data_IF_115710338666
#
_entry.id   IF_115710338666
#
_cell.length_a   1.000
_cell.length_b   1.000
_cell.length_c   1.000
_cell.angle_alpha   90.00
_cell.angle_beta   90.00
_cell.angle_gamma   90.00
#
_symmetry.space_group_name_H-M   'P 1'
#
loop_
_entity.id
_entity.type
_entity.pdbx_description
1 polymer ?
#
# COMPACT_ATOMS: atom_id res chain seq x y z
N UNK A 1 7.05 -11.22 62.91
CA UNK A 1 7.36 -9.94 62.82
C UNK A 1 8.97 -9.87 62.89
N UNK A 2 9.52 -9.26 62.30
CA UNK A 2 11.16 -9.17 62.24
C UNK A 2 11.93 -10.04 61.45
N UNK A 3 12.29 -9.86 60.08
CA UNK A 3 13.06 -8.52 59.67
C UNK A 3 14.84 -8.71 59.61
N UNK A 4 15.33 -9.18 58.52
CA UNK A 4 16.26 -8.38 57.57
C UNK A 4 17.52 -8.82 58.36
N UNK A 5 18.24 -9.30 56.97
CA UNK A 5 20.11 -8.80 57.02
C UNK A 5 19.92 -9.30 55.45
N UNK A 6 20.58 -8.21 54.74
CA UNK A 6 20.76 -7.68 52.96
C UNK A 6 22.21 -7.83 53.49
N UNK A 7 22.35 -8.47 52.09
CA UNK A 7 24.01 -8.33 51.61
C UNK A 7 23.62 -7.50 50.57
N UNK A 8 24.82 -6.52 50.32
CA UNK A 8 24.46 -5.46 49.05
C UNK A 8 25.12 -6.59 47.52
N UNK A 9 24.17 -6.78 46.64
CA UNK A 9 24.40 -6.87 45.23
C UNK A 9 25.41 -5.55 44.70
N UNK A 10 26.07 -5.29 45.42
CA UNK A 10 27.41 -4.39 44.51
C UNK A 10 28.79 -5.09 43.45
N UNK A 11 28.77 -4.62 42.63
CA UNK A 11 29.82 -5.36 41.41
C UNK A 11 29.84 -6.53 41.36
N UNK A 12 29.07 -6.48 40.28
CA UNK A 12 28.81 -7.92 38.77
C UNK A 12 30.25 -7.60 38.39
N UNK A 13 31.10 -8.74 39.24
CA UNK A 13 32.17 -8.67 38.71
C UNK A 13 32.45 -9.73 37.08
N UNK A 14 31.77 -9.02 36.13
CA UNK A 14 32.06 -9.48 34.73
C UNK A 14 33.25 -10.66 34.13
N UNK A 15 32.91 -11.51 34.78
CA UNK A 15 33.96 -12.21 34.65
C UNK A 15 34.72 -12.21 32.68
N UNK A 16 35.78 -11.46 32.71
CA UNK A 16 36.42 -11.48 31.34
C UNK A 16 37.54 -12.67 31.78
N UNK A 17 37.32 -13.50 30.94
CA UNK A 17 38.03 -14.82 30.99
C UNK A 17 38.93 -14.30 29.38
N UNK A 18 39.96 -13.90 29.74
CA UNK A 18 41.06 -13.58 29.14
C UNK A 18 41.91 -15.19 28.75
N UNK A 19 41.89 -15.75 27.89
CA UNK A 19 42.60 -16.77 27.77
C UNK A 19 43.90 -16.36 27.83
N UNK A 20 44.38 -16.92 28.68
CA UNK A 20 46.18 -16.90 28.67
C UNK A 20 46.48 -18.10 27.37
N UNK A 21 46.03 -18.82 26.53
CA UNK A 21 46.93 -20.04 25.87
C UNK A 21 47.65 -18.90 24.97
N UNK A 22 48.69 -19.02 24.24
CA UNK A 22 49.06 -17.99 23.62
C UNK A 22 48.70 -18.68 22.12
N UNK A 23 48.00 -17.49 20.95
CA UNK A 23 46.99 -17.89 20.51
C UNK A 23 48.53 -18.29 19.00
N UNK A 24 48.60 -19.40 18.67
CA UNK A 24 49.31 -20.01 17.57
C UNK A 24 48.47 -19.84 16.42
N UNK A 25 48.61 -19.10 15.79
CA UNK A 25 48.44 -18.99 14.20
C UNK A 25 49.13 -19.88 13.47
N UNK A 26 48.56 -20.73 12.33
CA UNK A 26 49.92 -21.69 11.72
C UNK A 26 50.55 -20.60 10.17
N UNK A 27 51.40 -20.87 10.48
CA UNK A 27 52.28 -20.04 9.43
C UNK A 27 51.76 -19.95 8.07
N UNK A 28 50.97 -21.29 7.38
CA UNK A 28 50.17 -20.88 6.51
C UNK A 28 48.94 -19.66 6.55
N UNK A 29 48.20 -19.60 7.77
CA UNK A 29 47.48 -18.56 8.00
C UNK A 29 47.65 -17.03 7.81
N UNK A 30 49.26 -16.91 8.61
CA UNK A 30 50.28 -15.72 8.43
C UNK A 30 50.17 -15.63 7.15
N UNK A 31 51.23 -16.47 6.30
CA UNK A 31 51.29 -16.24 5.25
C UNK A 31 50.30 -15.74 4.04
N UNK A 32 48.69 -16.52 4.55
CA UNK A 32 47.66 -16.25 3.46
C UNK A 32 47.19 -14.39 4.31
N UNK A 33 47.22 -14.52 5.28
CA UNK A 33 47.31 -12.61 5.76
C UNK A 33 48.37 -11.88 5.21
N UNK A 34 49.17 -12.03 5.12
CA UNK A 34 50.37 -11.52 4.32
C UNK A 34 50.50 -11.18 2.95
N UNK A 35 49.61 -12.30 2.10
CA UNK A 35 49.88 -12.06 1.05
C UNK A 35 48.50 -11.89 0.27
N UNK A 36 46.98 -11.16 1.09
CA UNK A 36 46.32 -11.10 1.00
C UNK A 36 46.16 -9.16 1.52
N UNK A 37 46.63 -8.50 0.68
CA UNK A 37 46.40 -7.19 0.03
C UNK A 37 45.23 -6.90 0.39
N UNK A 38 43.75 -7.89 0.20
CA UNK A 38 42.42 -7.20 0.01
C UNK A 38 42.52 -7.10 1.43
N UNK A 39 41.49 -5.76 1.58
CA UNK A 39 40.98 -5.05 2.87
C UNK A 39 39.55 -5.91 2.77
N UNK A 40 39.05 -6.00 4.13
CA UNK A 40 37.38 -6.48 4.62
C UNK A 40 36.44 -6.11 4.04
N UNK A 41 36.92 -4.94 3.13
CA UNK A 41 36.03 -4.09 2.27
C UNK A 41 35.68 -4.61 1.02
N UNK A 42 36.38 -5.11 0.32
CA UNK A 42 36.86 -5.52 -1.07
C UNK A 42 35.86 -7.14 -0.68
N UNK A 43 36.63 -7.77 0.15
CA UNK A 43 35.54 -9.39 0.49
C UNK A 43 34.13 -9.01 0.34
N UNK A 44 33.87 -8.54 1.23
CA UNK A 44 32.46 -7.81 1.29
C UNK A 44 31.98 -7.16 -0.06
N UNK A 45 32.19 -6.61 -0.79
CA UNK A 45 32.21 -5.95 -2.24
C UNK A 45 32.05 -7.46 -3.21
N UNK A 46 33.15 -8.36 -3.18
CA UNK A 46 32.70 -9.31 -3.78
C UNK A 46 31.80 -10.26 -3.91
N UNK A 47 31.63 -10.54 -2.28
CA UNK A 47 30.50 -11.25 -1.84
C UNK A 47 29.06 -10.74 -2.73
N UNK A 48 29.18 -9.12 -2.36
CA UNK A 48 27.41 -8.39 -2.65
C UNK A 48 27.69 -8.89 -4.10
N UNK A 49 28.82 -8.43 -4.99
CA UNK A 49 28.53 -8.70 -6.28
C UNK A 49 27.82 -10.02 -6.61
N UNK A 50 28.59 -11.38 -6.08
CA UNK A 50 28.17 -12.70 -6.12
C UNK A 50 26.51 -12.39 -6.41
N UNK A 51 26.35 -12.37 -4.67
CA UNK A 51 24.87 -12.29 -4.90
C UNK A 51 23.96 -11.60 -5.59
N UNK A 52 24.41 -10.35 -6.20
CA UNK A 52 23.82 -9.40 -7.47
C UNK A 52 23.67 -10.69 -8.67
N UNK A 53 24.76 -11.24 -9.13
CA UNK A 53 24.85 -11.84 -10.02
C UNK A 53 23.68 -13.08 -10.17
N UNK A 54 23.71 -13.81 -9.35
CA UNK A 54 22.86 -14.86 -8.89
C UNK A 54 21.32 -14.10 -8.50
N UNK A 55 21.18 -13.12 -7.66
CA UNK A 55 19.90 -12.74 -8.12
C UNK A 55 18.87 -12.51 -9.32
N UNK A 56 20.02 -11.51 -10.11
CA UNK A 56 19.80 -11.18 -11.26
C UNK A 56 19.02 -12.32 -12.27
N UNK A 57 20.44 -13.55 -12.44
CA UNK A 57 20.18 -14.70 -12.84
C UNK A 57 19.21 -15.45 -12.41
N UNK A 58 18.30 -15.12 -11.36
CA UNK A 58 16.96 -15.89 -10.94
C UNK A 58 16.05 -15.41 -11.17
N UNK A 59 16.17 -13.82 -11.35
CA UNK A 59 14.98 -12.70 -11.68
C UNK A 59 14.66 -12.51 -13.36
N UNK A 60 15.43 -13.02 -13.83
CA UNK A 60 15.68 -13.32 -15.00
C UNK A 60 15.09 -14.51 -16.09
N UNK A 61 15.05 -15.58 -14.70
CA UNK A 61 14.70 -16.69 -14.95
C UNK A 61 12.87 -16.78 -14.31
N UNK A 62 12.57 -15.87 -13.49
CA UNK A 62 10.96 -15.79 -13.11
C UNK A 62 10.50 -15.10 -14.40
N UNK A 63 11.24 -13.77 -14.97
CA UNK A 63 10.83 -13.47 -15.97
C UNK A 63 10.59 -14.28 -16.79
N UNK A 64 11.44 -14.79 -17.72
CA UNK A 64 10.54 -15.94 -18.40
C UNK A 64 9.87 -17.10 -18.61
N UNK A 65 9.92 -17.71 -16.86
CA UNK A 65 8.82 -18.18 -16.67
C UNK A 65 7.38 -17.71 -16.68
N UNK A 66 7.46 -16.35 -16.00
CA UNK A 66 6.15 -15.56 -16.30
C UNK A 66 5.84 -15.37 -17.82
N UNK A 67 6.73 -14.89 -18.62
CA UNK A 67 6.33 -14.78 -19.90
C UNK A 67 5.83 -16.47 -20.98
N UNK A 68 6.54 -17.14 -20.38
CA UNK A 68 5.94 -18.73 -20.96
C UNK A 68 4.01 -19.04 -20.17
N UNK A 69 3.95 -18.53 -19.26
CA UNK A 69 3.11 -18.79 -18.38
C UNK A 69 1.99 -18.09 -19.21
N UNK A 70 2.34 -16.56 -19.32
CA UNK A 70 1.57 -15.50 -19.86
C UNK A 70 0.99 -15.86 -21.16
N UNK A 71 1.73 -16.39 -21.80
CA UNK A 71 2.08 -17.07 -23.26
C UNK A 71 0.84 -18.16 -23.59
N UNK A 72 1.13 -19.12 -22.60
CA UNK A 72 0.24 -19.99 -22.42
C UNK A 72 -1.35 -19.85 -22.23
N UNK A 73 -1.71 -19.28 -21.29
CA UNK A 73 -2.70 -18.28 -20.60
C UNK A 73 -3.15 -17.50 -21.73
N UNK A 74 -2.68 -16.99 -22.50
CA UNK A 74 -3.20 -16.67 -23.47
C UNK A 74 -3.65 -17.07 -24.88
N UNK A 75 -2.88 -18.57 -25.07
CA UNK A 75 -3.23 -19.42 -25.90
C UNK A 75 -4.31 -20.04 -25.49
N UNK A 76 -4.54 -20.27 -24.31
CA UNK A 76 -5.62 -20.85 -23.78
C UNK A 76 -7.18 -20.08 -23.76
N UNK A 77 -6.57 -19.54 -23.55
CA UNK A 77 -8.10 -18.18 -23.58
C UNK A 77 -7.99 -17.92 -24.98
N UNK A 78 -7.47 -17.49 -26.02
CA UNK A 78 -7.86 -17.76 -27.11
C UNK A 78 -8.41 -19.32 -27.54
N UNK A 79 -7.88 -20.05 -27.37
CA UNK A 79 -8.67 -21.27 -27.87
C UNK A 79 -9.97 -21.89 -26.86
N UNK A 80 -10.04 -20.98 -25.85
CA UNK A 80 -11.23 -21.54 -24.77
C UNK A 80 -12.34 -20.40 -25.48
N UNK A 81 -11.59 -19.26 -26.05
CA UNK A 81 -12.84 -18.36 -26.54
C UNK A 81 -13.49 -19.02 -28.30
N UNK A 82 -13.26 -20.27 -28.22
CA UNK A 82 -13.31 -20.56 -30.04
C UNK A 82 -14.75 -21.48 -29.42
N UNK A 83 -14.27 -22.33 -27.73
CA UNK A 83 -15.32 -23.49 -27.46
C UNK A 83 -15.82 -23.01 -26.23
N UNK A 84 -16.84 -22.27 -25.97
CA UNK A 84 -17.78 -22.19 -25.13
C UNK A 84 -19.08 -22.48 -25.59
N UNK A 85 -19.70 -23.12 -26.22
CA UNK A 85 -21.14 -23.32 -25.86
C UNK A 85 -21.03 -25.20 -25.34
N UNK A 86 -21.41 -24.79 -24.10
CA UNK A 86 -21.59 -26.23 -22.89
C UNK A 86 -20.71 -26.21 -21.56
N UNK A 87 -20.95 -26.52 -20.60
CA UNK A 87 -20.66 -27.06 -19.57
C UNK A 87 -19.96 -28.55 -18.99
N UNK A 88 -18.71 -28.47 -19.64
CA UNK A 88 -17.93 -29.84 -19.84
C UNK A 88 -18.03 -30.45 -18.08
N UNK A 89 -18.35 -31.54 -18.38
CA UNK A 89 -18.53 -32.57 -17.07
C UNK A 89 -17.03 -32.69 -16.39
N UNK A 90 -15.83 -32.29 -16.61
CA UNK A 90 -14.76 -32.35 -15.96
C UNK A 90 -14.57 -31.29 -14.87
N UNK A 91 -15.77 -29.91 -14.79
CA UNK A 91 -16.08 -29.23 -13.43
C UNK A 91 -16.67 -30.38 -12.57
N UNK A 92 -17.54 -31.04 -12.65
CA UNK A 92 -18.76 -31.98 -11.69
C UNK A 92 -17.29 -32.58 -11.29
N UNK A 93 -16.43 -33.61 -11.92
CA UNK A 93 -15.68 -34.42 -11.60
C UNK A 93 -15.01 -34.11 -10.34
N UNK A 94 -14.09 -32.87 -10.50
CA UNK A 94 -13.23 -32.01 -9.67
C UNK A 94 -13.76 -31.62 -8.23
N UNK A 95 -15.32 -31.27 -8.20
CA UNK A 95 -15.84 -31.01 -7.44
C UNK A 95 -15.89 -32.08 -6.20
N UNK A 96 -16.51 -33.80 -7.24
CA UNK A 96 -16.51 -34.65 -6.25
C UNK A 96 -15.58 -35.57 -5.56
N UNK A 97 -14.20 -35.23 -5.71
CA UNK A 97 -12.78 -35.62 -5.67
C UNK A 97 -12.19 -34.56 -4.84
N UNK A 98 -11.98 -33.04 -4.37
CA UNK A 98 -11.71 -31.93 -3.78
C UNK A 98 -12.27 -32.25 -2.35
N UNK A 99 -11.54 -31.80 -1.60
CA UNK A 99 -11.08 -31.68 0.34
C UNK A 99 -12.09 -30.56 0.19
N UNK A 100 -12.47 -30.92 1.66
CA UNK A 100 -13.66 -29.25 2.18
C UNK A 100 -12.90 -27.91 2.31
N UNK A 101 -11.08 -28.07 2.38
CA UNK A 101 -10.56 -26.77 2.13
C UNK A 101 -10.61 -26.63 0.83
N UNK A 102 -10.32 -27.22 -0.18
CA UNK A 102 -9.96 -26.82 -1.32
C UNK A 102 -11.16 -25.97 -2.19
N UNK A 103 -12.55 -26.70 -1.73
CA UNK A 103 -13.91 -26.16 -2.12
C UNK A 103 -13.89 -24.77 -1.41
N UNK A 104 -13.65 -24.21 -0.30
CA UNK A 104 -13.82 -22.96 0.50
C UNK A 104 -12.75 -22.24 -0.12
N UNK A 105 -11.98 -22.61 -0.61
CA UNK A 105 -10.64 -21.71 -1.14
C UNK A 105 -11.29 -21.29 -2.35
N UNK A 106 -11.93 -22.71 -3.04
CA UNK A 106 -12.41 -21.73 -4.39
C UNK A 106 -13.90 -21.62 -4.58
N UNK A 107 -14.77 -21.13 -3.36
CA UNK A 107 -15.71 -20.65 -3.10
C UNK A 107 -15.03 -19.46 -3.03
N UNK A 108 -13.83 -18.88 -2.16
CA UNK A 108 -13.63 -17.85 -1.35
C UNK A 108 -12.76 -17.20 -3.08
N UNK A 109 -12.18 -17.88 -4.20
CA UNK A 109 -11.80 -17.46 -5.61
C UNK A 109 -13.00 -16.85 -6.17
N UNK A 110 -14.05 -17.45 -6.01
CA UNK A 110 -15.14 -17.17 -6.82
C UNK A 110 -15.67 -16.03 -6.14
N UNK A 111 -15.93 -15.95 -5.05
CA UNK A 111 -16.21 -14.30 -4.11
C UNK A 111 -15.14 -13.50 -4.57
N UNK A 112 -13.81 -13.77 -4.70
CA UNK A 112 -12.84 -13.12 -5.18
C UNK A 112 -13.55 -12.77 -6.87
N UNK A 113 -13.97 -13.00 -7.53
CA UNK A 113 -13.70 -13.54 -9.36
C UNK A 113 -14.22 -11.89 -9.56
N UNK A 114 -13.81 -11.81 -10.62
CA UNK A 114 -13.71 -10.49 -11.44
C UNK A 114 -15.39 -9.82 -11.34
N UNK A 115 -16.30 -10.78 -11.42
CA UNK A 115 -17.86 -10.45 -11.54
C UNK A 115 -18.54 -10.29 -10.51
N UNK A 116 -17.61 -11.00 -8.63
CA UNK A 116 -18.14 -10.12 -7.63
C UNK A 116 -17.97 -8.80 -7.61
N UNK A 117 -16.61 -8.38 -7.46
CA UNK A 117 -16.40 -7.31 -7.29
C UNK A 117 -17.07 -6.34 -8.33
N UNK A 118 -17.04 -6.83 -9.58
CA UNK A 118 -17.72 -5.71 -10.56
C UNK A 118 -19.23 -5.38 -9.73
N UNK A 119 -20.12 -6.25 -9.51
CA UNK A 119 -21.59 -6.21 -9.28
C UNK A 119 -21.51 -5.48 -7.27
N UNK A 120 -20.47 -5.58 -6.67
CA UNK A 120 -20.18 -4.82 -5.45
C UNK A 120 -19.60 -3.56 -5.77
N UNK A 121 -19.10 -3.04 -6.99
CA UNK A 121 -18.70 -1.61 -7.58
C UNK A 121 -20.23 -0.84 -7.74
N UNK A 122 -20.57 -1.64 -8.68
CA UNK A 122 -21.99 -1.11 -9.19
C UNK A 122 -22.96 -0.74 -8.22
N UNK A 123 -23.09 -1.79 -7.22
CA UNK A 123 -23.70 -1.83 -5.84
C UNK A 123 -22.92 -0.43 -4.94
N UNK A 124 -21.94 -0.02 -5.04
CA UNK A 124 -21.27 0.70 -4.22
C UNK A 124 -21.69 2.30 -5.15
N UNK A 125 -21.67 2.27 -6.32
CA UNK A 125 -21.90 3.73 -6.76
C UNK A 125 -23.58 3.90 -6.70
N UNK A 126 -24.36 3.11 -7.06
CA UNK A 126 -25.70 3.25 -6.79
C UNK A 126 -26.12 3.97 -5.57
N UNK A 127 -25.53 3.36 -4.50
CA UNK A 127 -25.45 3.63 -2.65
C UNK A 127 -24.60 5.16 -2.78
N UNK A 128 -23.75 5.48 -3.32
CA UNK A 128 -23.18 6.82 -3.63
C UNK A 128 -23.89 8.05 -4.25
N UNK A 129 -24.73 7.35 -5.18
CA UNK A 129 -25.48 8.50 -6.17
C UNK A 129 -27.22 8.81 -5.45
N UNK A 130 -27.13 7.26 -4.79
CA UNK A 130 -28.47 7.58 -3.61
C UNK A 130 -28.00 7.96 -2.83
N UNK A 131 -26.91 8.28 -2.00
CA UNK A 131 -26.48 9.41 -1.44
C UNK A 131 -26.49 10.84 -2.01
N UNK A 132 -27.80 11.57 -1.75
CA UNK A 132 -28.44 13.20 -1.92
C UNK A 132 -26.36 13.84 -1.72
N UNK A 133 -26.10 14.10 -3.18
CA UNK A 133 -24.65 14.69 -3.10
C UNK A 133 -24.82 16.15 -2.25
N UNK A 134 -23.95 16.44 -1.32
CA UNK A 134 -23.95 17.45 -0.82
C UNK A 134 -24.62 18.65 -1.84
N UNK A 135 -25.55 18.80 -1.48
CA UNK A 135 -26.29 20.01 -2.33
C UNK A 135 -24.84 21.10 -2.62
N UNK A 136 -24.65 21.08 -3.86
CA UNK A 136 -23.49 22.17 -4.33
C UNK A 136 -24.45 23.60 -4.22
N UNK A 137 -23.39 24.38 -3.75
CA UNK A 137 -23.90 25.49 -3.09
C UNK A 137 -24.46 26.48 -4.75
N UNK A 138 -25.18 27.23 -3.90
CA UNK A 138 -25.97 27.90 -5.78
C UNK A 138 -24.64 28.60 -6.31
N UNK A 139 -24.85 28.58 -7.90
CA UNK A 139 -23.99 28.73 -8.68
C UNK A 139 -23.69 30.39 -8.04
N UNK A 140 -24.70 31.54 -7.97
CA UNK A 140 -24.64 32.62 -7.68
C UNK A 140 -23.73 33.00 -6.70
N UNK A 141 -23.49 32.23 -5.78
CA UNK A 141 -23.00 32.23 -4.39
C UNK A 141 -21.56 32.12 -4.67
N UNK A 142 -21.17 30.93 -4.97
CA UNK A 142 -19.68 30.30 -5.71
C UNK A 142 -19.27 31.96 -6.80
N UNK A 143 -20.26 32.56 -7.82
CA UNK A 143 -19.39 33.27 -8.33
C UNK A 143 -19.22 34.58 -7.19
N UNK A 144 -20.20 35.06 -6.55
CA UNK A 144 -19.88 36.12 -5.23
C UNK A 144 -18.61 36.11 -4.76
N UNK A 145 -18.56 34.53 -4.58
CA UNK A 145 -17.38 34.12 -3.36
C UNK A 145 -16.11 34.43 -4.05
N UNK A 146 -16.02 33.73 -5.78
CA UNK A 146 -14.90 34.11 -6.52
C UNK A 146 -14.75 35.73 -6.83
N UNK A 147 -15.65 36.04 -7.08
CA UNK A 147 -15.78 38.34 -7.21
C UNK A 147 -14.76 38.52 -5.70
N UNK A 148 -15.54 38.21 -4.37
CA UNK A 148 -14.52 38.78 -3.07
C UNK A 148 -13.48 38.01 -3.34
N UNK A 149 -12.71 37.18 -2.98
CA UNK A 149 -11.42 36.38 -3.51
C UNK A 149 -10.79 37.30 -4.87
N UNK A 150 -11.02 37.23 -5.85
CA UNK A 150 -10.24 37.73 -6.82
C UNK A 150 -9.86 39.42 -6.61
N UNK A 151 -11.12 40.11 -6.28
CA UNK A 151 -10.77 41.22 -5.77
C UNK A 151 -9.78 41.60 -4.31
N UNK A 152 -9.61 40.56 -3.30
CA UNK A 152 -8.78 40.73 -2.23
C UNK A 152 -7.33 40.05 -2.72
N UNK A 153 -7.47 39.28 -2.90
CA UNK A 153 -6.25 38.36 -4.25
C UNK A 153 -5.12 40.14 -4.95
N UNK A 154 -5.99 40.61 -5.88
CA UNK A 154 -5.67 42.11 -6.56
C UNK A 154 -5.06 43.27 -5.64
N UNK A 155 -5.51 43.44 -4.16
CA UNK A 155 -5.86 44.05 -3.51
C UNK A 155 -5.46 43.93 -1.37
N UNK A 156 -4.00 42.72 -1.72
CA UNK A 156 -4.05 42.43 -0.56
C UNK A 156 -3.54 43.06 0.31
N UNK A 157 -2.91 44.27 0.25
CA UNK A 157 -2.49 45.44 1.45
C UNK A 157 -3.92 46.31 1.39
N UNK A 158 -4.38 46.44 0.61
CA UNK A 158 -5.93 47.25 0.88
C UNK A 158 -7.30 46.21 0.84
N UNK A 159 -8.01 45.82 2.13
CA UNK A 159 -9.09 45.25 1.47
C UNK A 159 -10.33 46.00 1.77
N UNK A 160 -10.32 46.95 2.45
CA UNK A 160 -11.20 48.10 2.21
C UNK A 160 -11.69 48.59 0.98
N UNK A 161 -10.97 48.32 -0.23
CA UNK A 161 -11.56 48.78 -1.46
C UNK A 161 -12.07 47.42 -1.82
N UNK A 162 -12.71 46.70 -1.47
CA UNK A 162 -13.81 45.29 -1.94
C UNK A 162 -14.62 45.49 -1.13
N UNK A 163 -15.07 46.10 -0.74
CA UNK A 163 -16.13 46.38 0.27
C UNK A 163 -17.52 46.10 -0.73
N UNK A 164 -17.71 46.33 -1.86
CA UNK A 164 -18.33 46.69 -2.76
C UNK A 164 -18.85 44.60 -3.38
N UNK A 165 -18.08 43.78 -2.95
CA UNK A 165 -17.59 42.79 -3.66
C UNK A 165 -18.76 41.50 -2.03
N UNK A 166 -17.72 41.98 -0.83
CA UNK A 166 -18.29 41.45 0.27
C UNK A 166 -19.65 41.98 0.60
N UNK A 167 -20.47 43.15 -0.03
CA UNK A 167 -21.89 43.36 0.27
C UNK A 167 -22.75 42.92 -0.58
N UNK A 168 -21.96 42.44 -1.84
CA UNK A 168 -23.08 41.52 -2.67
C UNK A 168 -23.02 40.02 -2.03
N UNK A 169 -21.83 39.80 -1.72
CA UNK A 169 -21.45 37.68 -1.40
C UNK A 169 -22.71 38.12 0.31
N UNK A 170 -22.79 39.12 0.72
CA UNK A 170 -23.30 39.05 2.30
C UNK A 170 -25.13 38.98 1.55
N UNK A 171 -25.42 39.85 0.61
CA UNK A 171 -26.66 39.36 0.02
C UNK A 171 -27.33 38.37 -0.71
N UNK A 172 -26.09 37.82 -1.21
CA UNK A 172 -26.68 36.49 -1.97
C UNK A 172 -26.72 35.27 -0.37
N UNK A 173 -26.01 35.12 0.60
CA UNK A 173 -26.19 34.16 1.51
C UNK A 173 -27.06 34.74 2.10
N UNK A 174 -27.17 35.88 2.88
CA UNK A 174 -29.01 36.15 3.88
C UNK A 174 -29.92 35.78 2.75
N UNK A 175 -30.17 35.44 0.99
CA UNK A 175 -31.00 34.99 0.57
C UNK A 175 -30.93 33.46 0.80
N UNK A 176 -29.68 32.70 0.56
CA UNK A 176 -29.95 31.16 1.08
C UNK A 176 -30.56 31.03 2.29
N UNK A 177 -29.63 32.03 3.37
CA UNK A 177 -30.31 31.80 4.92
C UNK A 177 -31.64 32.14 5.05
N UNK A 178 -32.21 33.11 4.22
CA UNK A 178 -33.86 32.73 4.29
C UNK A 178 -34.19 31.30 3.76
N UNK A 179 -34.10 31.25 2.85
CA UNK A 179 -34.62 29.94 2.21
C UNK A 179 -34.12 28.92 2.82
N UNK A 180 -33.04 28.89 3.51
CA UNK A 180 -32.89 27.62 4.96
C UNK A 180 -33.62 27.46 5.78
N UNK A 181 -33.94 29.01 6.41
CA UNK A 181 -34.66 29.42 7.71
C UNK A 181 -35.99 28.71 7.42
N UNK A 182 -36.60 29.24 6.26
CA UNK A 182 -38.17 28.81 5.63
C UNK A 182 -38.55 27.34 5.46
N UNK A 183 -37.27 26.66 4.99
CA UNK A 183 -37.40 25.41 4.46
C UNK A 183 -37.34 24.48 5.70
N UNK A 184 -36.45 25.05 6.85
CA UNK A 184 -36.06 24.28 8.24
C UNK A 184 -37.21 24.61 9.34
N UNK A 185 -38.13 25.71 9.24
CA UNK A 185 -38.96 25.75 10.32
C UNK A 185 -40.65 25.33 9.94
N UNK A 186 -40.89 24.89 8.77
CA UNK A 186 -41.51 24.54 8.04
C UNK A 186 -41.94 22.99 8.20
#
# INVERSE_FOLDING_TARGET
MGAENSKPASQVSQHVFSSDTPVRFSNELVDSLQKNTTTDSTRSKQQELQYQLRLTSELEKLRDQEAQNLSKLTESLSAESDKSEEPSLTEKLSDATSSSSTLAEKQRQKDMSRDSVTKEIEALRTKLDARKKLEQADPSLNKAKENVVACLRMHDRRPLDCWKEVETFKKEVGRLEKDFVEKTIR
#
